data_IF_917799924249
#
_entry.id   IF_917799924249
#
_cell.length_a   1.000
_cell.length_b   1.000
_cell.length_c   1.000
_cell.angle_alpha   90.00
_cell.angle_beta   90.00
_cell.angle_gamma   90.00
#
_symmetry.space_group_name_H-M   'P 1'
#
loop_
_entity.id
_entity.type
_entity.pdbx_description
1 polymer ?
#
# COMPACT_ATOMS: atom_id res chain seq x y z
N UNK A 1 -12.57 5.74 -1.32
CA UNK A 1 -10.97 5.91 -1.67
C UNK A 1 -10.23 5.10 -2.56
N UNK A 2 -10.37 3.77 -1.84
CA UNK A 2 -9.56 2.85 -2.47
C UNK A 2 -10.12 2.29 -3.97
N UNK A 3 -11.31 2.29 -3.87
CA UNK A 3 -12.02 2.22 -5.31
C UNK A 3 -11.68 2.89 -6.42
N UNK A 4 -11.95 4.31 -6.25
CA UNK A 4 -11.20 5.57 -7.16
C UNK A 4 -9.54 4.91 -7.69
N UNK A 5 -8.82 4.61 -6.62
CA UNK A 5 -7.36 4.61 -6.78
C UNK A 5 -6.92 3.21 -7.40
N UNK A 6 -8.09 1.81 -6.89
CA UNK A 6 -7.89 1.03 -7.99
C UNK A 6 -8.69 1.17 -9.62
N UNK A 7 -9.60 1.84 -9.76
CA UNK A 7 -9.67 2.33 -11.32
C UNK A 7 -8.94 2.94 -11.49
N UNK A 8 -8.21 4.00 -11.23
CA UNK A 8 -7.06 4.71 -11.85
C UNK A 8 -6.08 3.46 -11.84
N UNK A 9 -5.63 3.01 -11.29
CA UNK A 9 -4.38 2.16 -11.32
C UNK A 9 -4.64 1.47 -12.89
N UNK A 10 -5.99 0.87 -12.87
CA UNK A 10 -6.32 -0.07 -13.71
C UNK A 10 -5.68 -0.92 -13.92
N UNK A 11 -4.32 -1.22 -15.29
CA UNK A 11 -4.07 -2.44 -16.03
C UNK A 11 -2.38 -2.65 -14.82
N UNK A 12 -2.44 -1.44 -13.88
CA UNK A 12 -1.44 -2.12 -12.92
C UNK A 12 -1.81 -2.93 -11.61
N UNK A 13 -3.02 -2.87 -11.58
CA UNK A 13 -3.82 -3.52 -10.19
C UNK A 13 -3.37 -5.31 -10.19
N UNK A 14 -2.53 -6.13 -11.21
CA UNK A 14 -2.34 -6.90 -10.96
C UNK A 14 -0.84 -7.21 -10.39
N UNK A 15 -0.01 -6.03 -10.36
CA UNK A 15 1.30 -5.93 -9.88
C UNK A 15 1.14 -5.24 -8.49
N UNK A 16 0.53 -5.11 -7.72
CA UNK A 16 0.14 -4.62 -6.64
C UNK A 16 -0.81 -5.26 -5.37
N UNK A 17 -0.67 -5.20 -4.97
CA UNK A 17 -1.26 -5.37 -3.09
C UNK A 17 -1.72 -4.41 -2.58
N UNK A 18 -2.66 -4.32 -2.08
CA UNK A 18 -3.06 -3.00 -1.10
C UNK A 18 -2.84 -3.66 0.90
N UNK A 19 -2.15 -2.97 0.94
CA UNK A 19 -1.56 -2.81 2.87
C UNK A 19 -2.08 -1.52 3.22
N UNK A 20 -1.66 -1.73 4.48
CA UNK A 20 -2.33 -0.03 5.17
C UNK A 20 -3.51 0.17 5.66
N UNK A 21 -4.28 1.09 5.81
CA UNK A 21 -5.29 2.07 6.49
C UNK A 21 -6.61 1.35 5.34
N UNK A 22 -6.03 1.18 4.17
CA UNK A 22 -6.82 0.65 3.26
C UNK A 22 -7.73 -0.76 3.10
N UNK A 23 -6.72 -1.61 3.53
CA UNK A 23 -7.11 -3.15 3.61
C UNK A 23 -7.60 -3.17 5.11
N UNK A 24 -7.54 -2.19 6.01
CA UNK A 24 -8.48 -2.74 7.64
C UNK A 24 -9.65 -2.69 7.28
N UNK A 25 -10.34 -2.08 6.70
CA UNK A 25 -11.91 -2.43 5.94
C UNK A 25 -12.36 -2.85 5.29
N UNK A 26 -11.33 -3.62 4.58
CA UNK A 26 -11.87 -5.09 3.75
C UNK A 26 -11.29 -6.28 4.47
N UNK A 27 -10.50 -6.48 5.38
CA UNK A 27 -9.75 -7.31 6.15
C UNK A 27 -11.12 -7.54 7.55
N UNK A 28 -12.02 -6.71 8.15
CA UNK A 28 -12.90 -6.49 8.68
C UNK A 28 -14.27 -7.37 8.35
N UNK A 29 -14.32 -8.40 9.68
CA UNK A 29 -15.57 -9.72 8.92
C UNK A 29 -16.93 -9.36 10.41
N UNK A 30 -16.37 -8.45 10.93
CA UNK A 30 -17.67 -8.00 12.07
C UNK A 30 -18.08 -6.88 11.61
N UNK A 31 -19.99 -7.34 11.56
CA UNK A 31 -20.60 -6.06 10.80
C UNK A 31 -20.98 -5.48 11.83
N UNK A 32 -20.57 -5.54 13.45
CA UNK A 32 -20.84 -4.40 14.32
C UNK A 32 -19.73 -4.09 14.88
N UNK A 33 -18.51 -4.15 14.04
CA UNK A 33 -17.10 -3.28 13.99
C UNK A 33 -17.48 -1.61 14.18
N UNK A 34 -16.85 -1.03 14.87
CA UNK A 34 -16.56 0.52 15.09
C UNK A 34 -16.19 0.61 13.27
N UNK A 35 -17.01 1.87 12.42
CA UNK A 35 -16.03 2.08 11.27
C UNK A 35 -14.46 2.51 11.25
N UNK A 36 -14.29 2.04 10.19
CA UNK A 36 -12.35 2.27 10.07
C UNK A 36 -12.57 3.75 9.72
N UNK A 37 -11.57 4.32 10.66
CA UNK A 37 -10.98 5.21 10.51
C UNK A 37 -11.01 5.52 9.03
N UNK A 38 -11.25 6.90 8.25
CA UNK A 38 -10.49 6.80 6.93
C UNK A 38 -9.29 7.08 6.57
N UNK A 39 -8.55 6.52 6.00
CA UNK A 39 -7.12 6.68 5.54
C UNK A 39 -7.02 7.69 4.33
N UNK A 40 -5.91 8.36 4.59
CA UNK A 40 -5.53 9.92 3.95
C UNK A 40 -5.06 9.68 2.66
N UNK A 41 -4.02 8.30 2.52
CA UNK A 41 -3.87 7.65 1.38
C UNK A 41 -3.56 6.60 1.67
N UNK A 42 -3.38 5.53 0.30
CA UNK A 42 -3.72 4.39 -0.43
C UNK A 42 -2.12 3.62 -0.06
N UNK A 43 -1.75 2.55 0.56
CA UNK A 43 -0.59 1.98 0.38
C UNK A 43 -0.57 0.54 -0.14
N UNK A 44 0.36 0.27 -0.95
CA UNK A 44 0.64 -0.74 -1.80
C UNK A 44 2.27 -1.24 -1.96
N UNK A 45 1.74 -2.37 -1.96
CA UNK A 45 2.85 -3.04 -2.18
C UNK A 45 3.53 -3.61 -3.99
N UNK A 46 4.57 -3.09 -4.03
CA UNK A 46 4.76 -3.70 -6.17
C UNK A 46 5.71 -4.73 -5.44
N UNK A 47 5.55 -5.47 -6.70
CA UNK A 47 6.16 -6.81 -6.77
C UNK A 47 7.26 -6.59 -7.73
N UNK A 48 8.66 -5.30 -7.47
CA UNK A 48 9.17 -4.43 -8.18
C UNK A 48 10.30 -5.19 -6.51
N UNK A 49 12.02 -6.03 -6.81
CA UNK A 49 12.94 -6.14 -6.67
C UNK A 49 14.39 -5.50 -7.25
N UNK A 50 14.29 -4.60 -8.13
CA UNK A 50 15.30 -3.69 -8.68
C UNK A 50 14.92 -2.44 -8.98
N UNK A 51 15.72 -1.95 -9.37
CA UNK A 51 15.75 -0.39 -9.63
C UNK A 51 15.11 -0.41 -10.77
N UNK A 52 15.56 -0.61 -11.89
CA UNK A 52 15.02 -1.09 -13.20
C UNK A 52 13.38 -0.78 -13.25
N UNK A 53 13.46 -2.37 -12.12
CA UNK A 53 11.50 -2.71 -12.43
C UNK A 53 10.75 -1.75 -11.66
N UNK A 54 11.25 -0.72 -10.93
CA UNK A 54 10.73 0.19 -10.55
C UNK A 54 10.41 1.51 -11.04
N UNK A 55 11.43 2.01 -11.98
CA UNK A 55 11.45 2.85 -12.53
C UNK A 55 10.63 2.43 -13.73
N UNK A 56 10.48 1.17 -14.62
CA UNK A 56 9.71 1.06 -15.43
C UNK A 56 8.11 1.33 -14.55
N UNK A 57 8.12 0.51 -13.32
CA UNK A 57 6.58 0.45 -12.70
C UNK A 57 6.25 2.21 -12.93
N UNK A 58 7.30 3.23 -12.60
CA UNK A 58 7.09 4.77 -12.47
C UNK A 58 6.83 5.32 -13.64
N UNK A 59 7.18 4.92 -15.23
CA UNK A 59 6.67 5.40 -16.04
C UNK A 59 5.30 5.40 -16.34
N UNK A 60 5.21 3.46 -15.59
CA UNK A 60 3.09 3.31 -15.99
C UNK A 60 2.62 4.00 -15.01
N UNK A 61 3.35 4.28 -13.87
CA UNK A 61 2.30 5.14 -12.64
C UNK A 61 1.94 7.10 -13.24
N UNK A 62 3.35 7.65 -14.32
CA UNK A 62 3.62 8.60 -14.69
C UNK A 62 2.09 8.76 -15.88
N UNK A 63 2.11 7.23 -16.99
CA UNK A 63 1.20 7.55 -17.70
C UNK A 63 -0.32 7.18 -17.20
N UNK A 64 -0.86 6.79 -16.45
CA UNK A 64 -1.74 6.78 -15.22
C UNK A 64 -2.12 8.26 -14.80
N UNK A 65 -1.46 9.32 -15.08
CA UNK A 65 -1.16 10.34 -14.73
C UNK A 65 -1.01 10.56 -12.72
N UNK A 66 -0.26 9.81 -12.36
CA UNK A 66 0.57 9.56 -10.91
C UNK A 66 2.28 10.33 -11.14
N UNK A 67 2.42 11.44 -10.35
CA UNK A 67 3.53 12.09 -10.05
C UNK A 67 4.16 11.37 -9.32
N UNK A 68 5.55 11.65 -8.74
CA UNK A 68 6.19 11.79 -7.42
C UNK A 68 5.83 12.92 -6.74
N UNK A 69 5.78 12.16 -5.61
CA UNK A 69 5.41 13.48 -4.48
C UNK A 69 6.95 14.55 -4.09
N UNK A 70 7.07 15.16 -4.38
CA UNK A 70 8.05 16.38 -4.49
C UNK A 70 8.12 17.32 -3.37
N UNK A 71 7.25 17.08 -2.56
CA UNK A 71 6.89 18.40 -1.41
C UNK A 71 8.32 17.85 0.37
N UNK A 72 8.08 18.33 0.64
CA UNK A 72 9.42 18.74 1.67
C UNK A 72 9.18 17.43 2.83
N UNK A 73 9.70 16.51 3.10
CA UNK A 73 9.39 15.39 4.25
C UNK A 73 8.32 14.16 3.29
N UNK A 74 8.44 14.41 2.10
CA UNK A 74 7.43 13.02 1.32
C UNK A 74 8.29 12.04 1.37
N UNK A 75 7.54 11.02 1.52
CA UNK A 75 7.88 9.67 2.02
C UNK A 75 8.25 9.13 0.25
N UNK A 76 9.37 8.84 0.17
CA UNK A 76 10.02 8.22 -1.23
C UNK A 76 9.38 7.41 -2.03
N UNK A 77 8.68 7.26 -1.53
CA UNK A 77 7.23 5.94 -2.42
C UNK A 77 6.54 6.39 -2.90
N UNK A 78 6.09 8.32 -2.40
CA UNK A 78 4.76 8.84 -2.39
C UNK A 78 4.28 8.79 -3.71
N UNK A 79 3.30 9.03 -4.34
CA UNK A 79 2.76 9.46 -5.41
C UNK A 79 1.54 9.74 -5.51
N UNK A 80 1.15 11.41 -6.30
CA UNK A 80 0.37 11.76 -5.84
C UNK A 80 -0.27 11.78 -7.61
N UNK A 81 -1.86 12.42 -7.11
CA UNK A 81 -2.61 12.30 -8.49
C UNK A 81 -3.84 13.22 -8.46
N UNK A 82 -3.92 14.71 -8.25
CA UNK A 82 -4.85 14.98 -7.63
C UNK A 82 -4.91 14.68 -6.40
N UNK A 83 -5.89 14.79 -5.78
CA UNK A 83 -6.58 14.53 -4.74
C UNK A 83 -6.05 13.48 -3.92
N UNK A 84 -5.30 12.20 -4.76
CA UNK A 84 -4.81 10.98 -4.10
C UNK A 84 -3.71 10.82 -3.32
N UNK A 85 -3.66 10.27 -2.93
CA UNK A 85 -1.99 9.76 -2.31
C UNK A 85 -1.71 8.45 -1.99
N UNK A 86 -0.62 7.95 -3.26
CA UNK A 86 -0.82 6.32 -3.67
C UNK A 86 1.02 6.05 -3.00
N UNK A 87 0.88 5.28 -2.01
CA UNK A 87 1.85 4.65 -1.87
C UNK A 87 2.50 3.73 -1.86
N UNK A 88 3.84 3.79 -3.16
CA UNK A 88 3.99 2.23 -3.63
C UNK A 88 5.47 1.57 -3.13
N UNK A 89 5.07 0.58 -2.25
CA UNK A 89 6.64 0.25 -1.88
C UNK A 89 7.06 -1.06 -2.59
N UNK A 90 8.30 -1.27 -2.69
CA UNK A 90 9.16 -2.44 -3.79
C UNK A 90 9.14 -3.70 -2.29
N UNK A 91 9.01 -4.55 -2.74
CA UNK A 91 9.29 -5.74 -2.05
C UNK A 91 10.58 -5.63 -1.52
N UNK A 92 12.05 -5.21 -2.31
CA UNK A 92 13.24 -5.16 -2.35
C UNK A 92 13.53 -3.93 -1.87
N UNK A 93 14.21 -3.64 -0.45
CA UNK A 93 14.39 -2.34 0.21
C UNK A 93 16.19 -1.46 -0.64
N UNK A 94 16.77 -2.54 -1.52
CA UNK A 94 17.68 -1.84 -2.20
C UNK A 94 17.25 -0.87 -3.27
N UNK A 95 15.62 -0.32 -3.37
CA UNK A 95 15.20 -0.02 -4.30
C UNK A 95 14.79 1.36 -3.92
N UNK A 96 14.81 1.74 -2.53
CA UNK A 96 14.11 3.04 -1.88
C UNK A 96 15.08 3.17 -0.46
N UNK A 97 15.92 2.20 -0.29
CA UNK A 97 16.83 2.74 0.99
C UNK A 97 15.84 1.69 2.28
N UNK A 98 14.50 1.64 2.00
CA UNK A 98 14.17 1.12 3.03
C UNK A 98 12.42 -0.28 2.46
N UNK A 99 12.68 -1.22 3.36
CA UNK A 99 11.56 -2.70 3.05
C UNK A 99 10.96 -2.66 4.54
N UNK A 100 10.08 -3.78 4.55
CA UNK A 100 9.39 -4.65 5.28
C UNK A 100 9.69 -6.62 4.69
N UNK A 101 10.07 -7.06 5.72
CA UNK A 101 10.32 -8.22 5.17
C UNK A 101 9.35 -8.96 5.32
N UNK A 102 8.00 -8.59 5.53
CA UNK A 102 6.88 -9.06 5.24
C UNK A 102 6.74 -9.10 3.51
N UNK A 103 6.77 -7.98 3.10
CA UNK A 103 5.97 -7.71 1.82
C UNK A 103 6.43 -9.07 0.81
N UNK A 104 7.62 -9.72 0.69
CA UNK A 104 7.67 -10.84 -0.48
C UNK A 104 6.39 -12.07 0.17
N UNK A 105 6.55 -12.05 1.14
CA UNK A 105 4.97 -12.86 1.83
C UNK A 105 3.84 -12.46 1.27
N UNK A 106 3.45 -11.43 1.44
CA UNK A 106 2.39 -9.95 1.50
C UNK A 106 1.86 -10.58 0.32
N UNK A 107 2.87 -10.57 -0.89
CA UNK A 107 2.76 -10.36 -2.41
C UNK A 107 2.48 -11.60 -2.60
N UNK A 108 2.94 -13.02 -2.18
CA UNK A 108 2.55 -14.52 -2.27
C UNK A 108 1.16 -15.07 -1.94
N UNK A 109 0.82 -14.47 -0.47
CA UNK A 109 -0.35 -14.91 -0.17
C UNK A 109 -1.42 -14.51 -0.46
N UNK A 110 -1.37 -13.03 -0.73
CA UNK A 110 -2.43 -11.96 -1.04
C UNK A 110 -3.86 -12.56 -2.04
N UNK A 111 -4.93 -11.85 -1.23
CA UNK A 111 -6.62 -13.10 -1.48
C UNK A 111 -6.80 -11.77 -2.62
N UNK A 112 -7.49 -12.07 -3.62
CA UNK A 112 -8.13 -11.22 -4.53
C UNK A 112 -9.87 -10.36 -3.41
N UNK A 113 -10.20 -9.70 -4.06
CA UNK A 113 -11.06 -9.04 -3.51
C UNK A 113 -12.21 -8.15 -3.99
N UNK A 114 -13.20 -8.50 -4.33
CA UNK A 114 -13.97 -7.70 -5.22
C UNK A 114 -14.63 -6.49 -4.68
N UNK A 115 -14.05 -5.58 -5.56
CA UNK A 115 -14.40 -3.71 -5.17
C UNK A 115 -15.82 -3.50 -5.71
N UNK A 116 -16.53 -3.96 -6.56
CA UNK A 116 -17.52 -3.60 -7.40
C UNK A 116 -17.22 -4.52 -8.37
N UNK A 117 -18.62 -4.77 -8.93
CA UNK A 117 -18.87 -6.11 -10.15
C UNK A 117 -17.69 -6.34 -11.24
N UNK A 118 -16.88 -5.03 -11.39
CA UNK A 118 -15.97 -4.77 -13.01
C UNK A 118 -15.04 -4.74 -12.13
N UNK A 119 -14.30 -4.77 -10.87
CA UNK A 119 -13.04 -4.62 -10.29
C UNK A 119 -12.59 -5.12 -9.23
N UNK A 120 -11.38 -5.94 -9.20
CA UNK A 120 -10.92 -6.99 -8.43
C UNK A 120 -9.58 -6.54 -8.11
N UNK A 121 -9.02 -5.99 -6.71
CA UNK A 121 -7.67 -6.31 -6.55
C UNK A 121 -7.53 -6.91 -5.85
N UNK A 122 -5.72 -7.23 -5.06
CA UNK A 122 -5.32 -8.00 -4.69
C UNK A 122 -5.32 -7.37 -3.06
N UNK A 123 -5.39 -7.86 -1.89
CA UNK A 123 -5.18 -7.28 -0.61
C UNK A 123 -4.13 -8.38 0.14
N UNK A 124 -3.65 -8.24 0.88
CA UNK A 124 -2.76 -8.84 2.24
C UNK A 124 -3.80 -9.55 3.03
N UNK A 125 -3.43 -10.42 3.66
CA UNK A 125 -4.41 -11.20 4.49
C UNK A 125 -3.96 -11.01 5.52
N UNK A 126 -5.24 -11.11 6.27
CA UNK A 126 -5.12 -10.70 8.32
C UNK A 126 -4.02 -11.18 8.88
N UNK A 127 -3.09 -12.12 9.05
CA UNK A 127 -2.06 -12.06 9.29
C UNK A 127 -0.66 -11.17 9.07
N UNK A 128 -1.00 -11.59 7.57
CA UNK A 128 0.59 -10.58 7.10
C UNK A 128 0.05 -9.07 7.38
N UNK A 129 -0.95 -8.85 6.80
CA UNK A 129 -1.02 -7.29 7.26
C UNK A 129 -0.01 -6.79 9.15
N UNK A 130 -1.45 -7.92 10.02
CA UNK A 130 -0.32 -7.57 11.13
C UNK A 130 1.09 -7.76 11.16
N UNK A 131 1.66 -8.45 10.72
CA UNK A 131 3.11 -9.00 10.85
C UNK A 131 3.70 -7.65 9.87
N UNK A 132 3.15 -6.79 8.91
CA UNK A 132 3.77 -5.79 8.30
C UNK A 132 3.74 -4.33 9.16
N UNK A 133 2.71 -4.48 9.72
CA UNK A 133 1.93 -2.92 11.05
C UNK A 133 3.22 -3.45 12.25
N UNK A 134 3.24 -4.86 12.87
CA UNK A 134 4.19 -5.06 13.74
C UNK A 134 5.98 -4.28 13.64
N UNK A 135 6.53 -4.93 12.28
CA UNK A 135 7.44 -4.70 11.69
C UNK A 135 8.01 -2.85 11.47
N UNK A 136 6.67 -2.50 11.13
CA UNK A 136 6.71 -0.89 11.02
C UNK A 136 6.75 -0.50 12.42
N UNK A 137 6.06 -0.46 13.43
CA UNK A 137 6.17 -0.08 14.28
C UNK A 137 7.47 -0.40 15.21
N UNK A 138 7.99 -1.80 15.36
CA UNK A 138 9.28 -1.68 15.42
C UNK A 138 10.73 -0.82 15.08
N UNK A 139 10.53 -0.48 13.62
CA UNK A 139 11.50 -0.31 12.62
C UNK A 139 11.26 1.31 12.64
N UNK A 140 10.69 2.18 12.23
CA UNK A 140 9.66 3.47 12.59
C UNK A 140 9.15 3.98 13.67
N UNK A 141 8.60 3.36 14.58
CA UNK A 141 7.63 3.87 15.72
C UNK A 141 8.27 3.89 16.92
N UNK A 142 9.85 4.18 16.77
CA UNK A 142 10.65 4.07 18.12
C UNK A 142 10.36 3.49 19.66
N UNK A 143 9.60 2.51 19.76
CA UNK A 143 8.78 2.21 20.73
C UNK A 143 7.55 3.06 20.77
N UNK A 144 7.25 3.89 20.52
CA UNK A 144 6.11 5.21 20.89
C UNK A 144 4.74 4.66 20.21
N UNK A 145 4.27 3.93 21.12
CA UNK A 145 2.92 3.53 20.94
C UNK A 145 1.60 4.22 20.45
N UNK A 146 2.00 5.80 21.07
CA UNK A 146 0.81 6.73 20.78
C UNK A 146 0.31 7.67 20.18
N UNK A 147 2.06 7.68 19.42
CA UNK A 147 2.46 8.58 18.13
C UNK A 147 2.62 7.93 17.03
N UNK A 148 2.41 6.19 17.08
CA UNK A 148 2.29 5.51 15.92
C UNK A 148 1.38 5.30 15.28
N UNK A 149 0.97 5.48 13.80
CA UNK A 149 0.09 5.21 13.23
C UNK A 149 0.23 3.42 12.50
N UNK A 150 0.97 2.56 13.56
CA UNK A 150 1.17 1.25 13.24
C UNK A 150 0.40 0.48 13.74
N UNK A 151 -0.22 0.96 14.76
CA UNK A 151 -1.30 -0.15 15.52
C UNK A 151 -2.50 0.58 15.53
N UNK A 152 -2.89 1.41 14.51
CA UNK A 152 -4.39 1.39 13.88
C UNK A 152 -5.09 0.48 13.33
#
# INVERSE_FOLDING_TARGET
MTETVARRLGPLLPELVFVGGCATGLLMTDPASAPVRMTRDVDVIAEVASYVGYSRLGERLRAAGFHEDVSEDAPLCRWVAGAIRLDVMPVSGVVLGFTNRWYKQAVRDAQEVRLAEDLIIRVVTCPLFLATKFEAFLTRGKGDLYASHDLE
#
